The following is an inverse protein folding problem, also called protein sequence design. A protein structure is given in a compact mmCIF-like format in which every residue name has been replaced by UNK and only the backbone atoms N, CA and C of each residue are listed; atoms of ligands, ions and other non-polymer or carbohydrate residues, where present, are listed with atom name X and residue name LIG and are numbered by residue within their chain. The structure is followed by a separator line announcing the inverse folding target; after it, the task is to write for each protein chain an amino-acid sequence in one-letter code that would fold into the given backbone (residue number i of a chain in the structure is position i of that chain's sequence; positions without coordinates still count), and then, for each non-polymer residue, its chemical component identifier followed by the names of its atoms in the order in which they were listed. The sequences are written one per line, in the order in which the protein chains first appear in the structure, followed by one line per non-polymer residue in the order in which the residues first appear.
data_IF_736321886706
#
_entry.id   IF_736321886706
#
_cell.length_a   1.000
_cell.length_b   1.000
_cell.length_c   1.000
_cell.angle_alpha   90.00
_cell.angle_beta   90.00
_cell.angle_gamma   90.00
#
_symmetry.space_group_name_H-M   'P 1'
#
loop_
_entity.id
_entity.type
_entity.pdbx_description
1 polymer ?
#
# COMPACT_ATOMS: atom_id res chain seq x y z
N UNK A 1 5.93 -21.27 31.74
CA UNK A 1 4.44 -20.64 31.68
C UNK A 1 5.37 -19.26 31.04
N UNK A 2 5.25 -18.67 29.86
CA UNK A 2 5.79 -17.66 29.66
C UNK A 2 4.61 -16.27 29.96
N UNK A 3 4.39 -15.30 31.15
CA UNK A 3 3.84 -14.20 31.44
C UNK A 3 3.71 -13.49 29.75
N UNK A 4 2.51 -12.63 30.28
CA UNK A 4 2.51 -12.22 29.40
C UNK A 4 3.24 -10.48 28.95
N UNK A 5 3.93 -10.27 28.42
CA UNK A 5 4.75 -8.69 28.22
C UNK A 5 4.41 -7.68 28.14
N UNK A 6 2.69 -7.43 27.93
CA UNK A 6 2.46 -6.16 28.38
C UNK A 6 0.68 -6.56 29.16
N UNK A 7 0.14 -5.25 30.05
CA UNK A 7 -1.30 -4.76 30.15
C UNK A 7 -1.67 -4.94 29.15
N UNK A 8 -1.27 -5.12 27.77
CA UNK A 8 -2.50 -4.37 26.73
C UNK A 8 -3.42 -3.12 26.59
N UNK A 9 -4.42 -2.69 26.23
CA UNK A 9 -5.22 -1.88 26.45
C UNK A 9 -5.81 -1.60 27.63
N UNK A 10 -5.34 -0.31 28.40
CA UNK A 10 -6.01 -0.28 30.08
C UNK A 10 -7.70 0.61 29.68
N UNK A 11 -8.50 0.08 29.89
CA UNK A 11 -9.76 1.28 30.27
C UNK A 11 -9.40 2.40 30.77
N UNK A 12 -9.51 3.72 30.62
CA UNK A 12 -9.31 5.37 31.62
C UNK A 12 -10.81 5.67 31.57
N UNK A 13 -10.65 6.65 32.54
CA UNK A 13 -12.15 7.23 32.81
C UNK A 13 -11.90 8.43 31.68
N UNK A 14 -13.56 8.67 31.15
CA UNK A 14 -13.30 9.87 30.53
C UNK A 14 -13.42 11.41 31.27
N UNK A 15 -11.82 11.87 32.02
CA UNK A 15 -11.85 12.97 32.24
C UNK A 15 -10.21 13.24 31.65
N UNK A 16 -9.87 14.87 32.54
CA UNK A 16 -8.49 15.27 32.67
C UNK A 16 -7.73 14.46 33.00
N UNK A 17 -6.33 13.77 31.84
CA UNK A 17 -5.46 13.22 32.50
C UNK A 17 -4.71 14.19 33.35
N UNK A 18 -4.38 13.64 34.63
CA UNK A 18 -3.52 14.49 35.58
C UNK A 18 -1.63 14.61 34.87
N UNK A 19 -1.17 13.49 34.87
CA UNK A 19 -0.03 13.03 34.45
C UNK A 19 0.29 13.81 32.76
N UNK A 20 1.07 14.73 32.35
CA UNK A 20 1.56 14.90 31.46
C UNK A 20 2.30 14.23 30.66
N UNK A 21 2.78 13.05 30.75
CA UNK A 21 3.77 12.66 29.69
C UNK A 21 2.51 11.37 29.18
N UNK A 22 1.54 11.18 29.78
CA UNK A 22 0.76 10.30 29.68
C UNK A 22 -0.95 11.34 28.87
N UNK A 23 -1.17 12.50 29.24
CA UNK A 23 -1.79 13.47 28.86
C UNK A 23 -1.29 13.70 26.99
N UNK A 24 0.04 14.13 26.98
CA UNK A 24 0.86 13.89 25.35
C UNK A 24 0.56 13.10 25.04
N UNK A 25 1.29 11.77 25.55
CA UNK A 25 0.97 10.72 24.66
C UNK A 25 -0.64 9.99 24.19
N UNK A 26 -1.60 10.66 24.92
CA UNK A 26 -2.98 10.09 24.84
C UNK A 26 -3.32 11.21 23.58
N UNK A 27 -2.94 12.56 23.84
CA UNK A 27 -3.59 13.38 22.99
C UNK A 27 -2.94 13.03 21.18
N UNK A 28 -1.60 12.81 21.64
CA UNK A 28 -0.94 12.13 19.93
C UNK A 28 -1.63 11.04 19.19
N UNK A 29 -2.30 10.35 20.02
CA UNK A 29 -2.75 8.86 19.62
C UNK A 29 -4.41 8.97 19.46
N UNK A 30 -5.01 9.80 19.98
CA UNK A 30 -6.18 10.49 19.67
C UNK A 30 -6.74 11.23 18.43
N UNK A 31 -5.46 12.15 18.37
CA UNK A 31 -5.38 12.84 17.02
C UNK A 31 -5.40 12.13 16.08
N UNK A 32 -4.50 11.21 16.04
CA UNK A 32 -4.14 10.20 14.67
C UNK A 32 -5.67 9.15 14.66
N UNK A 33 -5.85 8.90 15.78
CA UNK A 33 -6.97 8.11 15.41
C UNK A 33 -8.58 8.80 14.93
N UNK A 34 -8.71 9.82 15.33
CA UNK A 34 -9.53 11.06 14.94
C UNK A 34 -9.26 11.19 13.71
N UNK A 35 -8.02 11.75 12.93
CA UNK A 35 -7.84 11.60 11.42
C UNK A 35 -8.22 10.67 11.11
N UNK A 36 -7.83 9.65 11.62
CA UNK A 36 -8.15 8.20 10.74
C UNK A 36 -9.36 7.88 10.22
N UNK A 37 -10.50 8.14 10.99
CA UNK A 37 -11.68 8.04 11.24
C UNK A 37 -12.67 9.60 10.61
N UNK A 38 -11.72 10.77 10.31
CA UNK A 38 -12.44 11.82 9.77
C UNK A 38 -11.87 11.68 8.24
N UNK A 39 -10.99 10.64 7.97
CA UNK A 39 -10.56 10.42 6.38
C UNK A 39 -11.59 9.09 6.36
N UNK A 40 -11.85 8.30 6.66
CA UNK A 40 -13.22 7.26 6.67
C UNK A 40 -13.97 7.83 6.09
N UNK A 41 -14.29 8.82 7.15
CA UNK A 41 -15.93 9.45 7.02
C UNK A 41 -16.39 10.39 5.64
N UNK A 42 -14.81 11.09 5.17
CA UNK A 42 -14.79 11.98 4.02
C UNK A 42 -14.93 11.19 2.68
N UNK A 43 -14.24 9.89 2.94
CA UNK A 43 -13.87 9.16 1.79
C UNK A 43 -15.53 7.93 1.60
N UNK A 44 -15.99 7.60 2.21
CA UNK A 44 -17.63 6.97 2.52
C UNK A 44 -18.53 7.65 2.22
N UNK A 45 -18.45 8.76 2.84
CA UNK A 45 -19.97 9.65 2.55
C UNK A 45 -19.73 11.22 1.49
N UNK A 46 -19.00 11.56 1.06
CA UNK A 46 -18.42 12.47 0.54
C UNK A 46 -18.84 13.77 1.06
N UNK A 47 -18.40 13.69 2.23
CA UNK A 47 -18.27 14.91 3.45
C UNK A 47 -17.81 15.91 3.88
N UNK A 48 -17.77 17.60 4.07
CA UNK A 48 -17.14 18.28 4.17
C UNK A 48 -16.56 18.41 5.87
N UNK A 49 -15.55 18.34 6.36
CA UNK A 49 -14.98 18.27 7.21
C UNK A 49 -13.37 19.36 8.11
N UNK A 50 -14.01 19.67 9.23
CA UNK A 50 -12.47 20.38 9.47
C UNK A 50 -12.56 20.44 10.73
N UNK A 51 -11.20 19.87 11.36
CA UNK A 51 -10.92 19.76 12.91
C UNK A 51 -9.57 20.82 13.36
N UNK A 52 -10.23 21.72 14.00
CA UNK A 52 -8.75 22.29 14.77
C UNK A 52 -8.57 21.84 16.33
N UNK A 53 -7.71 21.74 16.51
CA UNK A 53 -7.25 21.20 18.03
C UNK A 53 -5.87 21.71 18.12
N UNK A 54 -5.92 22.59 19.75
CA UNK A 54 -4.20 23.00 20.04
C UNK A 54 -4.25 22.01 21.56
N UNK A 55 -2.89 21.09 21.16
CA UNK A 55 -2.10 20.38 22.15
C UNK A 55 -1.80 21.03 23.32
N UNK A 56 -2.18 19.93 24.41
CA UNK A 56 -1.20 20.35 25.74
C UNK A 56 0.08 21.58 25.46
N UNK A 57 0.85 21.29 24.88
CA UNK A 57 2.07 22.46 24.52
C UNK A 57 1.61 23.14 23.97
N UNK A 58 0.93 23.68 23.27
CA UNK A 58 0.57 24.59 22.69
C UNK A 58 0.41 24.71 21.50
N UNK A 59 1.14 23.85 20.69
CA UNK A 59 0.89 23.38 19.29
C UNK A 59 -0.27 23.62 18.77
N UNK A 60 -0.82 23.94 17.10
CA UNK A 60 -2.33 23.36 16.98
C UNK A 60 -1.71 22.64 15.88
N UNK A 61 -2.66 21.77 15.62
CA UNK A 61 -3.10 21.01 14.63
C UNK A 61 -4.17 21.13 14.44
N UNK A 62 -4.26 20.74 12.11
CA UNK A 62 -5.73 20.42 12.12
C UNK A 62 -5.62 19.70 10.86
N UNK A 63 -6.96 19.29 10.53
CA UNK A 63 -7.05 18.42 9.35
C UNK A 63 -8.65 18.71 8.56
N UNK A 64 -8.30 19.14 7.55
CA UNK A 64 -9.71 19.56 6.85
C UNK A 64 -9.63 18.95 5.35
N UNK A 65 -10.74 18.56 4.78
CA UNK A 65 -11.05 18.15 3.58
C UNK A 65 -12.15 19.30 2.75
N UNK A 66 -12.15 19.22 1.57
CA UNK A 66 -12.23 20.56 0.70
C UNK A 66 -11.58 20.92 0.60
N UNK A 67 -11.28 22.28 1.19
CA UNK A 67 -10.43 23.28 1.39
C UNK A 67 -10.51 24.04 3.11
N UNK A 68 -9.72 24.64 3.73
CA UNK A 68 -9.78 25.29 4.81
C UNK A 68 -10.84 26.58 4.40
N UNK A 69 -10.51 27.42 3.20
CA UNK A 69 -11.46 28.18 3.31
C UNK A 69 -12.85 27.81 2.39
N UNK A 70 -12.94 27.22 2.03
CA UNK A 70 -14.66 26.54 1.80
C UNK A 70 -15.21 25.81 3.18
N UNK A 71 -14.84 25.33 4.17
CA UNK A 71 -14.66 24.46 5.56
C UNK A 71 -15.09 26.20 6.30
N UNK A 72 -14.09 27.08 6.34
CA UNK A 72 -14.54 28.28 7.29
C UNK A 72 -15.27 29.33 6.52
N UNK A 73 -15.52 29.23 5.30
CA UNK A 73 -16.78 30.31 4.76
C UNK A 73 -18.07 29.56 5.12
N UNK A 74 -18.14 28.60 5.22
CA UNK A 74 -19.55 27.39 5.27
C UNK A 74 -19.63 28.10 7.02
N UNK A 75 -18.83 27.35 7.76
CA UNK A 75 -18.71 27.68 9.05
C UNK A 75 -19.34 29.25 9.60
N UNK A 76 -18.77 30.00 8.96
CA UNK A 76 -19.13 31.43 8.95
C UNK A 76 -20.58 31.90 8.62
N UNK A 77 -20.97 31.45 7.79
CA UNK A 77 -22.44 31.33 6.95
C UNK A 77 -22.67 30.45 6.29
N UNK A 78 -23.86 29.61 6.92
CA UNK A 78 -23.87 28.02 6.65
C UNK A 78 -24.95 28.18 5.20
N UNK A 79 -25.73 29.40 4.79
CA UNK A 79 -26.48 29.41 4.03
C UNK A 79 -25.44 30.11 2.60
N UNK A 80 -24.12 30.89 2.92
CA UNK A 80 -23.30 31.07 1.88
C UNK A 80 -23.04 30.74 0.76
N UNK A 81 -23.54 30.87 -0.51
CA UNK A 81 -22.73 30.27 -1.56
C UNK A 81 -21.04 30.42 -1.87
N UNK A 82 -20.60 29.77 -1.79
CA UNK A 82 -19.21 29.88 -2.16
C UNK A 82 -18.81 30.24 -3.26
N UNK A 83 -17.83 31.22 -3.31
CA UNK A 83 -17.38 32.15 -4.32
C UNK A 83 -17.03 31.22 -5.69
N UNK A 84 -17.13 31.84 -7.04
CA UNK A 84 -16.43 30.60 -8.08
C UNK A 84 -15.15 30.20 -7.70
N UNK A 85 -13.96 30.66 -7.52
CA UNK A 85 -12.63 30.49 -6.93
C UNK A 85 -13.06 29.38 -6.12
N UNK A 86 -13.26 29.77 -4.61
CA UNK A 86 -13.40 28.76 -3.32
C UNK A 86 -13.45 26.95 -4.14
N UNK A 87 -14.50 27.20 -5.05
CA UNK A 87 -14.87 26.17 -5.50
C UNK A 87 -14.60 25.16 -6.12
N UNK A 88 -13.74 26.13 -7.20
CA UNK A 88 -12.49 25.70 -8.45
C UNK A 88 -11.42 25.22 -7.28
N UNK A 89 -11.23 25.45 -6.40
CA UNK A 89 -9.80 25.21 -5.61
C UNK A 89 -10.62 23.13 -4.77
N UNK A 90 -12.00 23.88 -4.16
CA UNK A 90 -12.27 22.25 -3.77
C UNK A 90 -12.70 21.43 -4.70
N UNK A 91 -12.93 21.40 -5.79
CA UNK A 91 -12.92 21.01 -6.80
C UNK A 91 -11.25 19.93 -7.48
N UNK A 92 -10.54 20.67 -7.49
CA UNK A 92 -9.06 20.65 -7.59
C UNK A 92 -8.45 19.73 -6.44
N UNK A 93 -8.65 20.16 -5.14
CA UNK A 93 -8.30 19.54 -4.17
C UNK A 93 -8.78 18.13 -3.49
N UNK A 94 -10.19 17.93 -4.77
CA UNK A 94 -11.27 16.52 -4.21
C UNK A 94 -10.62 15.86 -5.14
N UNK A 95 -10.60 16.12 -6.52
CA UNK A 95 -9.89 15.54 -7.69
C UNK A 95 -8.12 14.96 -7.61
N UNK A 96 -7.71 15.82 -6.89
CA UNK A 96 -6.34 15.57 -6.31
C UNK A 96 -6.57 14.27 -5.21
N UNK A 97 -7.36 14.47 -4.26
CA UNK A 97 -7.02 13.23 -3.14
C UNK A 97 -7.74 12.13 -3.85
N UNK A 98 -8.34 11.81 -4.98
CA UNK A 98 -9.13 10.91 -5.60
C UNK A 98 -8.28 10.50 -6.48
N UNK A 99 -7.11 10.78 -6.57
CA UNK A 99 -5.93 10.13 -8.10
C UNK A 99 -5.54 9.97 -6.99
N UNK A 100 -4.53 10.25 -5.74
CA UNK A 100 -3.75 10.09 -4.78
C UNK A 100 -4.30 8.48 -4.40
N UNK A 101 -5.23 8.45 -3.99
CA UNK A 101 -6.02 7.00 -3.41
C UNK A 101 -6.12 6.33 -4.58
N UNK A 102 -6.57 6.37 -5.60
CA UNK A 102 -6.16 5.33 -6.74
C UNK A 102 -4.82 4.97 -7.05
N UNK A 103 -3.97 6.10 -6.99
CA UNK A 103 -2.30 5.42 -6.99
C UNK A 103 -2.69 4.44 -5.58
N UNK A 104 -2.76 4.67 -4.92
CA UNK A 104 -2.26 3.90 -3.41
C UNK A 104 -2.68 2.30 -3.38
N UNK A 105 -4.13 2.62 -3.81
CA UNK A 105 -4.64 1.31 -4.43
C UNK A 105 -4.28 0.08 -5.43
N UNK A 106 -3.65 1.19 -6.33
CA UNK A 106 -2.59 0.33 -7.71
C UNK A 106 -1.51 -0.15 -6.63
N UNK A 107 -0.82 0.39 -5.99
CA UNK A 107 0.58 0.00 -5.12
C UNK A 107 0.10 -1.08 -4.63
N UNK A 108 -1.01 -0.85 -3.63
CA UNK A 108 -1.30 -1.91 -2.47
C UNK A 108 -1.19 -3.46 -3.02
N UNK A 109 -2.17 -3.48 -4.31
CA UNK A 109 -2.55 -4.77 -5.12
C UNK A 109 -0.95 -5.25 -5.70
N UNK A 110 -0.37 -4.54 -6.04
CA UNK A 110 1.64 -4.69 -6.91
C UNK A 110 2.23 -5.59 -5.78
N UNK A 111 2.31 -5.06 -4.28
CA UNK A 111 2.30 -5.48 -3.39
C UNK A 111 1.80 -6.64 -2.69
N UNK A 112 0.53 -6.98 -2.84
CA UNK A 112 -0.03 -8.33 -2.57
C UNK A 112 0.41 -9.23 -3.19
N UNK A 113 0.33 -8.80 -4.74
CA UNK A 113 0.57 -10.01 -6.01
C UNK A 113 2.15 -10.06 -5.43
N UNK A 114 3.36 -9.57 -5.26
CA UNK A 114 4.78 -9.58 -5.38
C UNK A 114 4.97 -10.41 -3.71
N UNK A 115 3.70 -10.33 -2.72
CA UNK A 115 4.21 -10.79 -1.61
C UNK A 115 3.67 -12.43 -2.00
N UNK A 116 2.43 -12.74 -2.36
CA UNK A 116 2.27 -13.81 -3.21
C UNK A 116 2.84 -14.54 -4.07
N UNK A 117 3.70 -13.99 -4.67
CA UNK A 117 4.84 -14.55 -5.89
C UNK A 117 6.01 -14.99 -4.52
N UNK A 118 6.46 -14.31 -4.02
CA UNK A 118 7.47 -14.45 -3.12
C UNK A 118 7.40 -15.69 -2.40
N UNK A 119 6.18 -15.42 -1.48
CA UNK A 119 5.93 -16.63 -0.34
C UNK A 119 5.80 -18.08 -1.23
N UNK A 120 5.28 -17.66 -2.20
CA UNK A 120 4.94 -19.15 -3.60
C UNK A 120 6.44 -19.86 -3.55
N UNK A 121 7.59 -18.79 -3.92
CA UNK A 121 8.91 -19.43 -4.61
C UNK A 121 9.37 -19.53 -3.02
N UNK A 122 9.23 -19.48 -2.08
CA UNK A 122 9.89 -20.13 -0.58
C UNK A 122 9.58 -21.20 -0.49
N UNK A 123 7.96 -21.35 -0.39
CA UNK A 123 7.32 -22.47 -0.31
C UNK A 123 7.75 -24.04 -1.37
N UNK A 124 7.96 -23.40 -2.53
CA UNK A 124 8.09 -24.15 -3.72
C UNK A 124 9.88 -24.36 -3.79
N UNK A 125 10.57 -23.72 -3.25
CA UNK A 125 12.42 -23.83 -2.86
C UNK A 125 11.74 -24.67 -1.25
N UNK A 126 11.11 -24.78 -0.52
CA UNK A 126 11.00 -25.77 0.88
C UNK A 126 10.77 -27.09 0.21
N UNK A 127 9.44 -27.32 -0.75
CA UNK A 127 9.18 -28.20 -1.35
C UNK A 127 10.43 -28.91 -2.31
N UNK A 128 10.99 -28.19 -3.17
CA UNK A 128 12.27 -28.51 -3.77
C UNK A 128 13.30 -29.16 -3.34
N UNK A 129 13.51 -28.93 -2.13
CA UNK A 129 14.41 -29.76 -1.14
C UNK A 129 13.97 -31.83 -1.28
N UNK A 130 12.73 -31.86 -1.59
CA UNK A 130 12.36 -33.32 -1.67
C UNK A 130 11.50 -33.54 -2.91
N UNK A 131 11.89 -34.32 -3.64
CA UNK A 131 11.23 -34.83 -5.22
C UNK A 131 10.10 -34.30 -5.32
N UNK A 132 9.79 -33.76 -5.76
CA UNK A 132 8.59 -33.51 -6.17
C UNK A 132 7.63 -33.68 -7.34
N UNK A 133 9.05 -33.76 -8.47
CA UNK A 133 8.70 -34.76 -9.84
C UNK A 133 8.28 -35.54 -9.64
N UNK A 134 7.79 -36.57 -8.77
CA UNK A 134 7.44 -37.94 -8.52
C UNK A 134 6.07 -37.68 -8.30
N UNK A 135 5.17 -36.49 -7.66
CA UNK A 135 3.81 -36.56 -7.73
C UNK A 135 3.08 -35.76 -9.01
N UNK A 136 3.25 -35.54 -9.81
CA UNK A 136 2.47 -35.02 -10.56
C UNK A 136 1.16 -35.32 -10.74
N UNK A 137 1.08 -36.39 -10.66
CA UNK A 137 -0.70 -36.79 -10.01
C UNK A 137 -1.75 -36.35 -9.07
N UNK A 138 -0.62 -35.76 -8.37
CA UNK A 138 -1.94 -35.12 -6.94
C UNK A 138 -1.97 -33.45 -6.91
N UNK A 139 -1.95 -33.30 -8.04
CA UNK A 139 -2.28 -32.04 -8.00
C UNK A 139 -3.15 -31.39 -8.23
N UNK A 140 -4.03 -30.52 -7.55
CA UNK A 140 -5.64 -29.85 -7.85
C UNK A 140 -5.81 -29.23 -8.95
N UNK A 141 -6.88 -29.18 -9.44
CA UNK A 141 -7.05 -27.87 -10.50
C UNK A 141 -5.99 -26.45 -9.94
N UNK A 142 -6.33 -26.16 -9.42
CA UNK A 142 -5.66 -24.41 -9.11
C UNK A 142 -3.90 -24.51 -8.91
N UNK A 143 -3.31 -25.75 -8.44
CA UNK A 143 -2.14 -26.47 -8.37
C UNK A 143 -1.80 -26.79 -9.96
N UNK A 144 -2.72 -27.02 -11.16
CA UNK A 144 -2.62 -27.37 -12.51
C UNK A 144 -1.81 -26.13 -13.04
N UNK A 145 -2.90 -24.99 -12.80
CA UNK A 145 -3.20 -24.01 -13.55
C UNK A 145 -1.62 -23.10 -13.40
N UNK A 146 -1.29 -22.65 -12.04
CA UNK A 146 -0.05 -21.90 -11.56
C UNK A 146 1.17 -23.33 -12.30
N UNK A 147 1.13 -24.51 -12.09
CA UNK A 147 2.09 -25.56 -12.80
C UNK A 147 2.52 -25.04 -14.51
N UNK A 148 1.69 -24.97 -15.19
CA UNK A 148 1.76 -24.60 -16.30
C UNK A 148 2.44 -23.06 -16.74
N UNK A 149 1.82 -22.26 -15.60
CA UNK A 149 2.36 -20.76 -15.78
C UNK A 149 3.82 -20.53 -15.83
N UNK A 150 4.19 -21.67 -14.37
CA UNK A 150 6.04 -21.83 -14.36
C UNK A 150 6.64 -22.49 -15.56
N UNK A 151 5.87 -23.69 -15.74
CA UNK A 151 6.50 -24.54 -16.89
C UNK A 151 6.86 -23.37 -17.98
N UNK A 152 5.73 -22.48 -18.23
CA UNK A 152 5.70 -21.48 -19.94
C UNK A 152 7.14 -20.19 -19.62
N UNK A 153 7.26 -20.22 -18.33
CA UNK A 153 8.23 -19.15 -18.04
C UNK A 153 9.81 -20.19 -18.08
N UNK A 154 10.01 -20.82 -17.48
CA UNK A 154 11.13 -21.74 -17.50
C UNK A 154 11.62 -22.09 -18.88
N UNK A 155 10.46 -22.27 -20.14
CA UNK A 155 10.61 -22.52 -21.16
C UNK A 155 11.08 -21.32 -21.80
N UNK A 156 10.43 -20.01 -21.67
CA UNK A 156 10.99 -19.12 -21.94
C UNK A 156 12.43 -18.52 -21.69
N UNK A 157 13.09 -18.82 -20.56
CA UNK A 157 13.97 -18.47 -20.23
C UNK A 157 15.31 -19.65 -20.59
N UNK A 158 14.56 -21.05 -21.08
CA UNK A 158 15.56 -21.53 -21.55
C UNK A 158 15.60 -21.53 -22.98
N UNK A 159 14.48 -20.95 -23.71
CA UNK A 159 14.75 -20.63 -24.86
C UNK A 159 15.55 -19.44 -25.28
N UNK A 160 15.48 -18.30 -24.43
CA UNK A 160 16.26 -17.06 -24.01
C UNK A 160 17.93 -17.22 -23.86
N UNK A 161 17.99 -18.39 -23.45
CA UNK A 161 19.12 -19.11 -23.20
C UNK A 161 20.22 -19.94 -24.29
N UNK A 162 19.13 -20.57 -25.17
CA UNK A 162 19.68 -21.06 -26.20
C UNK A 162 19.69 -20.82 -27.70
N UNK A 163 19.26 -19.30 -27.51
CA UNK A 163 19.23 -18.28 -28.88
C UNK A 163 20.68 -17.87 -28.60
N UNK A 164 20.84 -17.31 -27.29
CA UNK A 164 22.41 -16.73 -26.59
C UNK A 164 23.20 -17.40 -27.17
N UNK A 165 23.34 -18.83 -26.95
CA UNK A 165 24.19 -19.61 -27.10
C UNK A 165 24.64 -19.69 -28.41
N UNK A 166 23.30 -19.49 -29.87
CA UNK A 166 23.46 -20.23 -30.91
C UNK A 166 23.85 -19.00 -31.50
N UNK A 167 23.57 -17.92 -30.82
CA UNK A 167 23.95 -16.82 -31.35
C UNK A 167 25.74 -16.21 -31.16
N UNK A 168 26.21 -16.89 -30.29
CA UNK A 168 27.37 -16.96 -29.65
C UNK A 168 28.34 -17.85 -30.46
N UNK A 169 27.91 -18.93 -30.83
CA UNK A 169 28.08 -20.18 -31.89
C UNK A 169 28.72 -19.38 -33.35
N UNK A 170 27.34 -18.58 -33.92
CA UNK A 170 27.75 -18.61 -35.07
C UNK A 170 29.05 -16.96 -35.02
N UNK A 171 29.25 -16.83 -33.93
CA UNK A 171 30.64 -15.57 -34.43
C UNK A 171 32.19 -16.46 -34.26
N UNK A 172 32.42 -17.85 -34.35
CA UNK A 172 33.44 -18.50 -34.26
C UNK A 172 33.75 -19.24 -35.72
N UNK A 173 32.86 -19.51 -36.65
CA UNK A 173 33.45 -19.81 -37.94
C UNK A 173 32.80 -18.63 -39.37
N UNK A 174 34.25 -17.82 -38.75
CA UNK A 174 34.63 -17.41 -40.10
C UNK A 174 36.09 -17.25 -40.58
N UNK A 175 36.63 -18.32 -41.28
CA UNK A 175 37.62 -17.96 -42.29
C UNK A 175 39.04 -17.76 -42.22
N UNK A 176 39.71 -18.67 -42.01
CA UNK A 176 41.54 -18.50 -42.52
C UNK A 176 41.33 -19.14 -43.63
N UNK A 177 41.95 -18.77 -44.94
CA UNK A 177 42.82 -19.24 -46.16
C UNK A 177 43.67 -19.02 -46.44
N UNK A 178 44.64 -19.48 -46.33
CA UNK A 178 46.38 -19.47 -47.05
C UNK A 178 46.63 -17.92 -47.85
N UNK A 179 48.39 -17.85 -46.48
CA UNK A 179 49.15 -16.85 -47.66
C UNK A 179 50.75 -17.71 -47.54
N UNK A 180 51.10 -18.43 -48.28
CA UNK A 180 52.89 -17.76 -49.05
C UNK A 180 52.46 -18.53 -49.96
#
# INVERSE_FOLDING_TARGET
MEGKKTKGRQKIPIKKIKNKDALLTTFSKRREGLYKKASELVTECDVDIGILMISPAGKPHSFFYATVDAIVSRFQNPDMQLSQGIRLDTITARNKVNELKNRLEELDAIEDATITRITFSDQMAEIGQKGWWESIERLNADEVVIFEAWLSDTCSKMGHHLNQLENGASSSLGREPFGV
#
